data_IF_608023295270
#
_entry.id   IF_608023295270
#
_cell.length_a   1.000
_cell.length_b   1.000
_cell.length_c   1.000
_cell.angle_alpha   90.00
_cell.angle_beta   90.00
_cell.angle_gamma   90.00
#
_symmetry.space_group_name_H-M   'P 1'
#
loop_
_entity.id
_entity.type
_entity.pdbx_description
1 polymer ?
#
# COMPACT_ATOMS: atom_id res chain seq x y z
N UNK A 1 -12.58 -4.60 -16.87
CA UNK A 1 -12.55 -2.59 -17.13
C UNK A 1 -11.75 -2.05 -16.18
N UNK A 2 -10.49 -1.57 -16.42
CA UNK A 2 -9.30 -1.02 -15.43
C UNK A 2 -10.19 0.37 -15.53
N UNK A 3 -10.95 0.70 -14.38
CA UNK A 3 -11.25 1.49 -13.84
C UNK A 3 -10.46 2.97 -13.22
N UNK A 4 -9.83 3.50 -14.11
CA UNK A 4 -9.05 4.94 -13.66
C UNK A 4 -9.94 5.66 -12.50
N UNK A 5 -9.34 6.46 -12.03
CA UNK A 5 -10.62 7.47 -11.11
C UNK A 5 -9.58 9.05 -11.57
N UNK A 6 -10.94 9.50 -11.36
CA UNK A 6 -10.00 11.60 -11.68
C UNK A 6 -9.59 11.92 -10.14
N UNK A 7 -9.85 11.24 -9.16
CA UNK A 7 -8.99 11.73 -7.77
C UNK A 7 -9.10 10.94 -6.97
N UNK A 8 -7.69 10.51 -6.08
CA UNK A 8 -8.16 10.00 -4.91
C UNK A 8 -9.30 10.36 -3.84
N UNK A 9 -9.80 9.19 -3.19
CA UNK A 9 -10.30 9.08 -2.57
C UNK A 9 -10.13 10.11 -0.77
N UNK A 10 -10.68 10.82 -0.72
CA UNK A 10 -10.78 11.56 1.06
C UNK A 10 -10.96 10.82 2.17
N UNK A 11 -9.77 9.78 2.63
CA UNK A 11 -10.04 8.74 3.47
C UNK A 11 -9.66 9.23 4.63
N UNK A 12 -10.32 9.01 5.97
CA UNK A 12 -9.92 9.20 7.33
C UNK A 12 -9.05 8.63 7.51
N UNK A 13 -7.72 9.30 8.16
CA UNK A 13 -6.22 8.01 8.11
C UNK A 13 -6.64 7.79 10.39
N UNK A 14 -5.77 6.66 10.58
CA UNK A 14 -5.30 6.47 11.63
C UNK A 14 -5.60 7.42 12.32
N UNK A 15 -5.45 7.44 13.45
CA UNK A 15 -4.51 8.56 14.46
C UNK A 15 -3.73 8.56 15.39
N UNK A 16 -2.61 9.11 15.48
CA UNK A 16 -1.31 8.93 16.71
C UNK A 16 -0.36 7.85 15.64
N UNK A 17 -0.71 7.24 14.10
CA UNK A 17 0.05 6.71 13.28
C UNK A 17 1.49 6.92 13.92
N UNK A 18 2.14 6.00 13.54
CA UNK A 18 3.48 5.92 14.14
C UNK A 18 4.41 4.81 13.07
N UNK A 19 5.00 5.72 11.68
CA UNK A 19 5.22 5.46 10.70
C UNK A 19 6.87 4.53 11.04
N UNK A 20 7.77 5.04 12.23
CA UNK A 20 8.77 3.97 12.49
C UNK A 20 8.26 2.80 12.91
N UNK A 21 6.75 2.16 13.49
CA UNK A 21 6.55 1.18 13.87
C UNK A 21 6.14 0.40 12.20
N UNK A 22 5.25 1.13 11.63
CA UNK A 22 5.08 0.47 10.27
C UNK A 22 5.89 -0.12 9.40
N UNK A 23 6.80 0.98 9.59
CA UNK A 23 8.07 0.67 8.14
C UNK A 23 9.33 -0.09 8.12
N UNK A 24 9.21 -1.50 8.94
CA UNK A 24 9.88 -2.35 9.53
C UNK A 24 9.23 -3.64 9.31
N UNK A 25 10.13 -4.14 8.34
CA UNK A 25 10.14 -5.74 8.03
C UNK A 25 9.22 -5.72 6.72
N UNK A 26 8.63 -7.34 6.86
CA UNK A 26 7.74 -7.26 5.70
C UNK A 26 6.03 -7.40 6.02
N UNK A 27 5.58 -6.91 5.04
CA UNK A 27 3.94 -7.53 5.17
C UNK A 27 3.46 -7.95 4.09
N UNK A 28 2.78 -8.85 4.19
CA UNK A 28 1.90 -9.65 2.84
C UNK A 28 0.44 -8.81 2.68
N UNK A 29 0.07 -8.78 1.31
CA UNK A 29 -0.97 -8.01 0.90
C UNK A 29 -2.21 -9.40 0.60
N UNK A 30 -2.80 -9.55 1.71
CA UNK A 30 -3.97 -10.77 1.81
C UNK A 30 -4.83 -10.34 1.47
N UNK A 31 -5.75 -9.22 1.21
CA UNK A 31 -6.78 -8.60 0.47
C UNK A 31 -6.97 -7.74 -0.10
N UNK A 32 -8.28 -7.57 -0.94
CA UNK A 32 -7.83 -5.81 -1.71
C UNK A 32 -9.14 -5.71 -2.54
N UNK A 33 -9.36 -4.64 -2.55
CA UNK A 33 -10.79 -4.04 -3.24
C UNK A 33 -10.84 -4.31 -4.62
N UNK A 34 -9.42 -4.25 -5.34
CA UNK A 34 -9.70 -4.20 -6.91
C UNK A 34 -8.57 -4.97 -7.32
N UNK A 35 -8.65 -6.21 -7.63
CA UNK A 35 -7.57 -6.92 -8.35
C UNK A 35 -7.76 -6.70 -9.99
N UNK A 36 -6.49 -5.83 -9.97
CA UNK A 36 -6.97 -5.16 -11.12
C UNK A 36 -5.43 -5.60 -12.10
N UNK A 37 -4.85 -6.18 -11.82
CA UNK A 37 -3.23 -7.02 -11.91
C UNK A 37 -2.50 -7.97 -11.14
N UNK A 38 -2.03 -8.83 -11.35
CA UNK A 38 -0.65 -9.44 -10.21
C UNK A 38 0.04 -9.03 -9.41
N UNK A 39 0.27 -7.56 -9.93
CA UNK A 39 0.92 -6.04 -9.22
C UNK A 39 0.17 -6.05 -7.82
N UNK A 40 -0.98 -6.42 -7.86
CA UNK A 40 -1.50 -5.73 -6.57
C UNK A 40 -1.14 -6.54 -5.15
N UNK A 41 -1.50 -8.05 -5.29
CA UNK A 41 -0.98 -9.05 -4.61
C UNK A 41 0.35 -8.98 -4.82
N UNK A 42 0.91 -8.32 -3.36
CA UNK A 42 2.53 -8.66 -3.26
C UNK A 42 3.20 -8.72 -1.85
N UNK A 43 4.11 -8.80 -1.45
CA UNK A 43 5.24 -8.84 -0.17
C UNK A 43 5.80 -7.38 -0.43
N UNK A 44 5.25 -6.75 0.29
CA UNK A 44 5.93 -5.36 1.12
C UNK A 44 7.39 -5.69 2.27
N UNK A 45 8.70 -5.07 1.44
CA UNK A 45 9.12 -5.21 2.57
C UNK A 45 9.30 -3.76 2.36
N UNK A 46 9.47 -3.60 3.76
CA UNK A 46 9.91 -2.06 4.20
C UNK A 46 10.35 -1.39 5.24
N UNK A 47 11.27 -0.13 5.20
CA UNK A 47 12.52 0.12 6.00
C UNK A 47 12.06 1.56 6.08
N UNK A 48 12.72 2.13 7.48
CA UNK A 48 13.42 3.01 7.86
C UNK A 48 14.78 3.43 7.26
N UNK A 49 15.01 4.23 6.54
CA UNK A 49 16.76 4.59 6.34
C UNK A 49 16.81 6.28 6.97
N UNK A 50 17.21 6.36 7.61
CA UNK A 50 17.01 7.65 8.47
C UNK A 50 16.21 8.77 7.88
N UNK A 51 15.38 8.19 7.90
CA UNK A 51 13.88 9.02 7.46
C UNK A 51 13.55 8.95 6.54
N UNK A 52 14.00 8.18 5.67
CA UNK A 52 13.46 7.97 4.54
C UNK A 52 12.54 6.84 4.48
N UNK A 53 11.09 6.69 4.14
CA UNK A 53 10.13 5.40 4.54
C UNK A 53 11.00 4.82 3.06
N UNK A 54 10.92 3.36 2.84
CA UNK A 54 11.01 2.90 1.97
C UNK A 54 9.89 1.29 1.63
N UNK A 55 9.59 1.15 0.39
CA UNK A 55 8.34 -0.02 0.17
C UNK A 55 9.03 -0.69 -0.61
N UNK A 56 9.42 -2.10 -0.86
CA UNK A 56 10.06 -2.36 -2.12
C UNK A 56 9.30 -4.18 -2.24
N UNK A 57 8.86 -4.74 -3.54
CA UNK A 57 8.32 -5.36 -3.82
C UNK A 57 8.78 -5.93 -5.38
N UNK A 58 8.88 -7.07 -5.75
CA UNK A 58 9.25 -7.91 -7.06
C UNK A 58 7.96 -8.49 -7.98
N UNK A 59 7.95 -8.34 -9.15
CA UNK A 59 6.60 -9.21 -9.86
C UNK A 59 6.94 -9.56 -10.74
N UNK A 60 6.29 -10.39 -12.04
CA UNK A 60 7.07 -10.66 -12.56
C UNK A 60 6.00 -10.86 -13.94
N UNK A 61 5.94 -10.71 -15.07
CA UNK A 61 4.95 -10.67 -16.11
C UNK A 61 5.52 -10.94 -17.63
N UNK A 62 6.66 -11.59 -17.38
CA UNK A 62 7.57 -11.97 -18.66
C UNK A 62 8.85 -11.60 -18.61
N UNK A 63 9.23 -10.53 -17.33
CA UNK A 63 10.83 -9.96 -17.20
C UNK A 63 10.29 -9.74 -15.63
N UNK A 64 11.46 -10.18 -15.11
CA UNK A 64 11.73 -9.83 -13.17
C UNK A 64 11.68 -7.71 -13.60
N UNK A 65 10.92 -7.94 -12.73
CA UNK A 65 10.80 -5.98 -12.15
C UNK A 65 10.62 -6.03 -10.83
N UNK A 66 11.48 -4.83 -10.47
CA UNK A 66 11.99 -4.61 -9.35
C UNK A 66 11.32 -3.18 -9.02
N UNK A 67 10.10 -3.16 -7.96
CA UNK A 67 9.90 -2.07 -7.49
C UNK A 67 10.56 -1.60 -5.81
N UNK A 68 10.66 0.03 -6.13
CA UNK A 68 11.14 0.84 -4.90
C UNK A 68 10.58 2.23 -5.13
N UNK A 69 10.00 2.25 -3.90
CA UNK A 69 9.14 3.45 -3.53
C UNK A 69 9.81 3.81 -2.56
N UNK A 70 10.18 5.52 -2.25
CA UNK A 70 11.01 6.17 -1.05
C UNK A 70 9.79 7.35 -1.01
N UNK A 71 10.12 7.34 0.11
CA UNK A 71 9.38 9.12 0.87
C UNK A 71 9.91 9.41 1.95
N UNK A 72 9.27 10.49 2.38
CA UNK A 72 10.10 11.50 3.45
C UNK A 72 9.12 11.61 4.74
N UNK A 73 9.53 10.88 5.70
CA UNK A 73 8.88 11.09 6.99
C UNK A 73 8.70 12.67 7.46
N UNK A 74 7.64 12.83 7.20
CA UNK A 74 6.89 13.96 7.44
C UNK A 74 6.75 13.88 8.83
N UNK A 75 6.72 14.77 9.55
CA UNK A 75 5.91 14.99 11.51
C UNK A 75 4.24 15.78 10.54
N UNK A 76 3.63 14.73 11.72
CA UNK A 76 1.88 14.99 11.27
C UNK A 76 1.43 15.28 10.02
N UNK A 77 2.32 14.52 9.00
CA UNK A 77 1.65 14.23 7.90
C UNK A 77 0.27 12.61 7.93
N UNK A 78 -0.73 12.82 7.75
CA UNK A 78 -1.38 11.66 7.93
C UNK A 78 -1.91 11.32 6.46
N UNK A 79 -1.01 11.39 5.20
CA UNK A 79 -0.99 11.23 4.27
C UNK A 79 0.97 10.89 3.80
N UNK A 80 0.94 9.58 3.50
CA UNK A 80 2.14 9.24 3.13
C UNK A 80 2.87 9.79 1.42
N UNK A 81 3.75 10.04 1.09
CA UNK A 81 3.66 10.79 -0.35
C UNK A 81 5.14 9.62 -0.63
N UNK A 82 4.80 8.97 -1.90
CA UNK A 82 6.15 7.73 -2.41
C UNK A 82 6.12 8.37 -3.67
N UNK A 83 7.81 8.55 -4.07
CA UNK A 83 7.85 7.80 -5.80
C UNK A 83 8.47 6.63 -5.84
N UNK A 84 8.09 6.40 -6.90
CA UNK A 84 8.29 4.92 -7.29
C UNK A 84 8.94 4.77 -8.69
N UNK A 85 9.78 3.66 -8.71
CA UNK A 85 10.89 3.02 -9.73
C UNK A 85 10.68 1.83 -9.52
N UNK A 86 10.43 1.64 -10.93
CA UNK A 86 10.24 -0.07 -11.20
C UNK A 86 12.19 -0.24 -12.24
N UNK A 87 12.50 -1.04 -11.80
CA UNK A 87 13.82 -1.13 -12.34
C UNK A 87 14.89 0.29 -12.17
N UNK A 88 14.76 1.08 -11.63
CA UNK A 88 15.39 1.98 -11.54
C UNK A 88 14.70 4.02 -12.06
N UNK A 89 13.63 2.95 -12.74
CA UNK A 89 12.98 3.81 -13.85
C UNK A 89 11.65 4.72 -12.91
N UNK A 90 11.20 5.48 -12.82
CA UNK A 90 10.49 6.44 -12.51
C UNK A 90 8.90 6.14 -13.16
N UNK A 91 7.81 4.96 -12.50
CA UNK A 91 6.85 5.33 -13.20
C UNK A 91 5.63 5.42 -12.58
N UNK A 92 5.52 5.48 -10.95
CA UNK A 92 4.57 6.43 -10.33
C UNK A 92 4.44 6.74 -9.28
N UNK A 93 3.62 7.61 -9.01
CA UNK A 93 3.88 8.07 -7.51
C UNK A 93 2.42 7.83 -6.47
N UNK A 94 2.77 7.32 -5.45
CA UNK A 94 2.03 6.38 -4.35
C UNK A 94 1.51 7.27 -2.80
N UNK A 95 0.15 7.80 -2.72
CA UNK A 95 -0.19 8.07 -1.76
C UNK A 95 -0.74 6.88 -1.30
N UNK A 96 -0.18 6.95 0.38
CA UNK A 96 -0.53 5.63 1.18
C UNK A 96 -1.53 6.78 2.29
N UNK A 97 -2.44 5.85 2.96
CA UNK A 97 -3.28 6.38 4.02
C UNK A 97 -3.63 5.10 4.83
N UNK A 98 -3.14 5.31 5.87
CA UNK A 98 -3.06 3.95 6.81
C UNK A 98 -4.58 4.33 7.97
N UNK A 99 -5.16 3.29 7.57
CA UNK A 99 -6.60 3.83 8.04
C UNK A 99 -6.75 2.85 9.52
N UNK A 100 -6.18 2.05 9.32
CA UNK A 100 -5.98 0.89 10.78
C UNK A 100 -4.43 0.25 10.71
N UNK A 101 -4.10 -0.53 12.07
CA UNK A 101 -2.97 -1.37 12.03
C UNK A 101 -2.64 -1.11 13.69
N UNK A 102 -2.59 -2.62 14.09
CA UNK A 102 -1.68 -2.56 15.64
C UNK A 102 -0.31 -3.04 15.11
N UNK A 103 0.70 -2.50 14.37
CA UNK A 103 1.62 -2.40 13.76
C UNK A 103 2.84 -4.20 13.81
N UNK A 104 1.71 -4.88 14.70
CA UNK A 104 2.15 -6.24 14.75
C UNK A 104 1.91 -7.78 14.34
N UNK A 105 0.50 -7.08 13.66
CA UNK A 105 -0.35 -8.44 13.33
C UNK A 105 -0.85 -8.11 11.72
N UNK A 106 -1.94 -6.99 11.65
CA UNK A 106 -2.37 -6.20 10.45
C UNK A 106 -2.04 -4.92 10.04
N UNK A 107 -2.40 -4.50 8.52
CA UNK A 107 -2.55 -3.42 8.82
C UNK A 107 -3.91 -3.11 7.75
N UNK A 108 -4.62 -2.44 7.43
CA UNK A 108 -5.38 -1.51 6.63
C UNK A 108 -5.08 -0.65 5.52
N UNK A 109 -5.03 -0.04 4.34
CA UNK A 109 -4.26 0.86 4.26
C UNK A 109 -5.43 1.77 2.51
N UNK A 110 -5.15 2.71 2.73
CA UNK A 110 -5.94 3.32 1.15
C UNK A 110 -4.62 3.48 0.34
N UNK A 111 -4.52 2.83 -0.96
CA UNK A 111 -3.03 3.55 -1.94
C UNK A 111 -4.53 3.89 -2.85
N UNK A 112 -3.06 5.40 -3.44
CA UNK A 112 -3.69 5.93 -4.81
C UNK A 112 -2.28 5.84 -5.43
N UNK A 113 -2.10 5.89 -6.73
CA UNK A 113 -1.32 5.78 -7.64
C UNK A 113 -1.59 6.96 -8.51
N UNK A 114 -1.06 7.63 -8.72
CA UNK A 114 -0.57 8.76 -10.00
C UNK A 114 0.44 8.27 -11.00
N UNK A 115 0.36 7.40 -12.25
CA UNK A 115 1.26 7.04 -13.67
C UNK A 115 2.18 8.05 -13.79
N UNK A 116 3.55 7.99 -13.54
CA UNK A 116 4.10 9.65 -14.60
C UNK A 116 4.22 9.73 -15.76
N UNK A 117 3.65 8.76 -16.37
CA UNK A 117 3.98 8.55 -18.25
C UNK A 117 2.56 9.60 -18.51
N UNK A 118 1.18 9.25 -18.02
CA UNK A 118 0.00 9.97 -18.36
C UNK A 118 -0.91 10.86 -17.54
N UNK A 119 -0.22 11.00 -16.18
CA UNK A 119 -1.17 11.54 -15.11
C UNK A 119 -2.47 10.89 -14.44
N UNK A 120 -2.57 9.76 -14.86
CA UNK A 120 -3.74 8.46 -14.54
C UNK A 120 -3.68 8.08 -13.39
N UNK A 121 -4.77 8.17 -12.61
CA UNK A 121 -4.80 7.70 -10.98
C UNK A 121 -5.74 6.49 -11.28
N UNK A 122 -5.16 5.67 -10.10
CA UNK A 122 -5.73 4.09 -9.69
C UNK A 122 -5.71 3.86 -8.27
N UNK A 123 -6.96 3.53 -7.48
CA UNK A 123 -6.61 3.30 -6.18
C UNK A 123 -7.05 2.06 -5.86
N UNK A 124 -7.25 1.54 -4.76
CA UNK A 124 -6.82 0.40 -3.87
C UNK A 124 -7.43 0.15 -2.23
N UNK A 125 -8.06 -0.46 -1.53
CA UNK A 125 -7.79 -0.85 -0.23
C UNK A 125 -7.27 -1.97 -0.11
N UNK A 126 -5.95 -1.71 0.64
CA UNK A 126 -5.22 -3.24 0.85
C UNK A 126 -5.81 -3.83 1.89
N UNK A 127 -5.39 -5.07 2.51
CA UNK A 127 -5.39 -5.31 4.31
C UNK A 127 -4.04 -6.18 3.57
N UNK A 128 -3.18 -5.83 4.85
CA UNK A 128 -1.99 -6.86 5.17
C UNK A 128 -1.66 -7.35 6.10
N UNK A 129 -0.55 -8.32 6.19
CA UNK A 129 -0.67 -9.42 7.74
C UNK A 129 0.81 -9.33 7.40
N UNK A 130 1.39 -9.41 9.07
CA UNK A 130 2.93 -10.13 9.29
C UNK A 130 3.08 -11.37 8.70
N UNK A 131 2.05 -11.74 9.08
CA UNK A 131 2.13 -13.62 8.60
C UNK A 131 1.75 -13.90 7.24
N UNK A 132 2.48 -14.63 6.32
CA UNK A 132 2.02 -15.16 4.93
C UNK A 132 0.76 -15.80 4.91
N UNK A 133 0.63 -16.35 6.20
CA UNK A 133 -0.46 -17.52 6.45
C UNK A 133 -1.34 -17.58 6.61
N UNK A 134 -2.27 -16.17 7.25
CA UNK A 134 -3.07 -15.41 7.74
C UNK A 134 -3.97 -14.93 6.41
N UNK A 135 -4.86 -15.48 6.33
CA UNK A 135 -5.62 -15.45 4.98
C UNK A 135 -6.98 -15.13 5.68
N UNK A 136 -7.53 -14.63 6.99
CA UNK A 136 -8.95 -13.88 7.47
C UNK A 136 -8.58 -12.68 7.46
N UNK A 137 -9.07 -11.60 7.36
CA UNK A 137 -9.74 -10.00 7.58
C UNK A 137 -9.70 -10.44 9.16
N UNK A 138 -8.60 -9.80 9.81
CA UNK A 138 -9.22 -9.51 10.90
C UNK A 138 -9.92 -8.45 11.98
N UNK A 139 -10.65 -9.58 13.05
CA UNK A 139 -12.22 -8.80 13.79
C UNK A 139 -12.20 -7.42 13.97
N UNK A 140 -10.83 -7.21 13.97
CA UNK A 140 -10.34 -5.46 14.92
C UNK A 140 -10.75 -4.61 13.03
N UNK A 141 -10.59 -5.18 12.05
CA UNK A 141 -10.74 -4.37 10.82
C UNK A 141 -12.31 -4.17 10.24
N UNK A 142 -12.95 -4.87 11.08
CA UNK A 142 -14.57 -5.69 10.50
C UNK A 142 -15.68 -4.42 9.97
N UNK A 143 -15.58 -2.97 11.04
CA UNK A 143 -16.42 -2.21 10.80
C UNK A 143 -15.79 -1.56 9.53
N UNK A 144 -14.53 -1.42 9.11
CA UNK A 144 -13.83 -0.61 7.90
C UNK A 144 -13.84 -1.29 6.71
N UNK A 145 -14.10 -2.45 6.86
CA UNK A 145 -13.84 -3.62 5.12
C UNK A 145 -15.51 -4.45 5.27
N UNK A 146 -16.22 -4.05 5.94
CA UNK A 146 -17.59 -4.79 5.52
C UNK A 146 -18.33 -4.24 4.54
N UNK A 147 -18.01 -2.92 4.20
CA UNK A 147 -18.67 -2.16 2.70
C UNK A 147 -17.55 -1.95 1.79
N UNK A 148 -16.49 -2.66 1.68
CA UNK A 148 -15.26 -2.79 0.96
C UNK A 148 -14.92 -3.48 -0.44
N UNK A 149 -16.14 -4.51 -0.23
CA UNK A 149 -16.09 -5.60 -0.59
C UNK A 149 -14.57 -6.53 -1.00
N UNK A 150 -13.84 -6.64 -0.57
CA UNK A 150 -12.55 -7.03 -0.44
C UNK A 150 -12.56 -8.18 -0.90
N UNK A 151 -11.38 -8.91 -1.92
CA UNK A 151 -11.36 -9.93 -2.38
C UNK A 151 -10.31 -10.52 -1.71
N UNK A 152 -9.61 -11.52 -1.58
CA UNK A 152 -8.64 -12.76 -1.34
C UNK A 152 -7.65 -12.26 -2.54
N UNK A 153 -6.41 -12.34 -1.59
CA UNK A 153 -5.30 -12.57 -2.54
C UNK A 153 -4.81 -14.36 -2.26
#
# INVERSE_FOLDING_TARGET
>A
ATTGISECQNVTPMERFSATQFFTGTWYVTHVQKNTSATVCQTFTTKDENRTLVVEYSFNDGQENNVRCEGQQRRRKKKLHFKCKVNDVPKFDADFIILDTDYNDYALFYRCITFTSSGSKNDNYLVLRRSSGDQDIPTSLASLTSKLGLLAC
#
